data_IF_760659676281
#
_entry.id   IF_760659676281
#
_cell.length_a   1.000
_cell.length_b   1.000
_cell.length_c   1.000
_cell.angle_alpha   90.00
_cell.angle_beta   90.00
_cell.angle_gamma   90.00
#
_symmetry.space_group_name_H-M   'P 1'
#
loop_
_entity.id
_entity.type
_entity.pdbx_description
1 polymer ?
#
# COMPACT_ATOMS: atom_id res chain seq x y z
N UNK A 1 18.68 -23.20 -0.71
CA UNK A 1 17.17 -23.77 -0.22
C UNK A 1 16.25 -23.70 -1.37
N UNK A 2 15.53 -24.76 -1.39
CA UNK A 2 14.23 -24.39 -2.66
C UNK A 2 13.28 -24.65 -2.33
N UNK A 3 12.61 -23.19 -2.01
CA UNK A 3 11.36 -23.23 -1.17
C UNK A 3 10.24 -23.35 -2.36
N UNK A 4 9.25 -24.09 -2.21
CA UNK A 4 8.14 -24.73 -3.47
C UNK A 4 7.14 -23.75 -2.64
N UNK A 5 6.65 -22.52 -3.16
CA UNK A 5 5.15 -21.90 -3.20
C UNK A 5 4.75 -22.33 -3.66
N UNK A 6 3.11 -23.37 -2.83
CA UNK A 6 1.78 -23.62 -3.64
C UNK A 6 1.19 -22.87 -2.86
N UNK A 7 -0.21 -21.92 -4.00
CA UNK A 7 -0.96 -21.57 -3.76
C UNK A 7 -2.16 -21.84 -2.66
N UNK A 8 -2.19 -23.08 -2.56
CA UNK A 8 -3.21 -23.03 -1.35
C UNK A 8 -3.04 -22.77 0.33
N UNK A 9 -2.01 -22.64 -0.05
CA UNK A 9 -1.24 -21.81 1.26
C UNK A 9 -0.87 -20.38 1.84
N UNK A 10 -1.78 -19.50 0.63
CA UNK A 10 -1.35 -17.86 0.75
C UNK A 10 -2.16 -17.45 1.62
N UNK A 11 -1.55 -16.12 1.95
CA UNK A 11 -0.93 -16.14 2.40
C UNK A 11 0.16 -16.61 2.73
N UNK A 12 2.12 -16.71 2.41
CA UNK A 12 2.76 -17.38 3.09
C UNK A 12 3.34 -16.61 4.13
N UNK A 13 3.81 -16.47 4.99
CA UNK A 13 5.25 -15.72 5.54
C UNK A 13 6.39 -16.92 6.37
N UNK A 14 7.60 -16.45 5.77
CA UNK A 14 8.68 -17.03 5.64
C UNK A 14 9.30 -16.18 6.34
N UNK A 15 10.37 -16.57 7.24
CA UNK A 15 11.40 -16.00 8.49
C UNK A 15 12.79 -16.20 7.59
N UNK A 16 13.18 -14.83 7.36
CA UNK A 16 14.50 -14.71 6.34
C UNK A 16 14.94 -13.38 6.94
N UNK A 17 15.55 -13.42 8.33
CA UNK A 17 16.41 -12.40 8.61
C UNK A 17 17.64 -12.44 8.37
N UNK A 18 18.06 -10.74 7.79
CA UNK A 18 18.98 -10.55 7.58
C UNK A 18 19.02 -10.65 5.80
N UNK A 19 18.57 -11.06 5.21
CA UNK A 19 18.54 -10.79 3.76
C UNK A 19 18.88 -9.41 3.08
N UNK A 20 19.89 -9.57 2.54
CA UNK A 20 20.08 -8.46 1.52
C UNK A 20 19.13 -7.69 0.87
N UNK A 21 19.44 -6.84 -0.09
CA UNK A 21 18.49 -6.68 -1.14
C UNK A 21 18.81 -7.24 -2.71
N UNK A 22 20.01 -7.61 -2.66
CA UNK A 22 20.18 -8.89 -4.07
C UNK A 22 19.54 -9.52 -3.88
N UNK A 23 19.40 -10.62 -2.66
CA UNK A 23 18.66 -11.94 -2.10
C UNK A 23 17.48 -11.43 -2.09
N UNK A 24 17.04 -10.30 -1.83
CA UNK A 24 15.39 -10.18 -1.81
C UNK A 24 14.95 -9.92 -3.60
N UNK A 25 15.61 -9.19 -4.45
CA UNK A 25 15.57 -8.88 -6.02
C UNK A 25 15.44 -10.10 -6.16
N UNK A 26 16.77 -10.58 -6.19
CA UNK A 26 16.51 -12.31 -6.84
C UNK A 26 15.20 -13.65 -6.52
N UNK A 27 14.65 -13.28 -5.45
CA UNK A 27 13.52 -13.82 -4.74
C UNK A 27 12.44 -13.13 -5.14
N UNK A 28 12.22 -11.75 -5.71
CA UNK A 28 10.96 -11.66 -6.31
C UNK A 28 11.05 -11.27 -7.46
N UNK A 29 12.64 -11.78 -8.26
CA UNK A 29 12.95 -12.28 -10.03
C UNK A 29 12.47 -13.69 -10.13
N UNK A 30 12.56 -14.49 -9.00
CA UNK A 30 12.39 -16.00 -8.97
C UNK A 30 10.86 -16.40 -9.36
N UNK A 31 9.62 -15.40 -8.24
CA UNK A 31 8.58 -15.71 -7.89
C UNK A 31 7.99 -13.97 -8.33
N UNK A 32 8.09 -14.02 -9.35
CA UNK A 32 7.53 -12.81 -10.19
C UNK A 32 6.07 -12.71 -10.08
N UNK A 33 5.01 -14.19 -10.52
CA UNK A 33 3.91 -14.00 -10.34
C UNK A 33 3.45 -13.44 -8.36
N UNK A 34 4.43 -13.00 -8.20
CA UNK A 34 3.86 -12.95 -6.41
C UNK A 34 4.03 -11.63 -6.04
N UNK A 35 2.75 -11.04 -5.12
CA UNK A 35 3.36 -9.95 -4.45
C UNK A 35 4.06 -10.01 -3.14
N UNK A 36 5.52 -9.57 -3.34
CA UNK A 36 6.38 -10.24 -1.90
C UNK A 36 6.81 -8.74 -1.22
N UNK A 37 6.68 -8.63 0.18
CA UNK A 37 6.96 -7.73 1.02
C UNK A 37 7.71 -8.34 2.27
N UNK A 38 8.78 -7.46 2.52
CA UNK A 38 9.36 -7.51 3.46
C UNK A 38 9.47 -6.77 5.09
N UNK A 39 9.07 -7.44 6.45
CA UNK A 39 8.88 -6.74 7.35
C UNK A 39 10.21 -6.35 8.11
N UNK A 40 10.43 -5.33 8.98
CA UNK A 40 11.54 -4.69 9.37
C UNK A 40 12.11 -5.91 10.39
N UNK A 41 11.42 -7.12 10.76
CA UNK A 41 11.53 -7.95 11.77
C UNK A 41 12.33 -8.97 10.69
N UNK A 42 12.35 -9.23 9.83
CA UNK A 42 13.21 -10.18 8.82
C UNK A 42 12.02 -11.26 8.14
N UNK A 43 10.95 -11.21 7.98
CA UNK A 43 9.81 -12.16 7.02
C UNK A 43 9.48 -11.62 6.34
N UNK A 44 9.55 -12.24 5.31
CA UNK A 44 8.74 -12.53 3.58
C UNK A 44 7.38 -12.68 4.00
N UNK A 45 6.81 -12.09 3.01
CA UNK A 45 5.25 -12.25 3.20
C UNK A 45 5.39 -11.98 1.72
N UNK A 46 4.63 -13.18 0.83
CA UNK A 46 4.48 -13.84 -0.23
C UNK A 46 2.79 -13.87 -0.41
N UNK A 47 2.38 -12.97 -1.06
CA UNK A 47 0.50 -12.74 -1.06
C UNK A 47 0.30 -13.37 -2.51
N UNK A 48 -0.92 -14.32 -2.79
CA UNK A 48 -1.25 -14.28 -4.42
C UNK A 48 -1.88 -13.23 -5.18
N UNK A 49 -2.35 -12.49 -6.08
CA UNK A 49 -2.70 -11.47 -7.21
C UNK A 49 -4.04 -11.68 -6.32
N UNK A 50 -4.43 -9.88 -6.04
CA UNK A 50 -5.99 -9.80 -5.81
C UNK A 50 -6.67 -10.93 -6.49
N UNK A 51 -8.21 -10.74 -5.77
CA UNK A 51 -9.29 -11.16 -6.14
C UNK A 51 -10.02 -10.09 -7.39
N UNK A 52 -10.62 -10.10 -8.38
CA UNK A 52 -11.22 -9.62 -9.37
C UNK A 52 -11.63 -8.32 -8.55
N UNK A 53 -12.53 -8.14 -7.58
CA UNK A 53 -13.69 -7.42 -6.95
C UNK A 53 -11.91 -6.14 -6.62
N UNK A 54 -11.38 -6.70 -5.93
CA UNK A 54 -10.24 -6.04 -5.24
C UNK A 54 -9.45 -5.10 -6.45
N UNK A 55 -9.16 -5.97 -7.52
CA UNK A 55 -8.51 -5.26 -8.79
C UNK A 55 -9.24 -4.10 -9.38
N UNK A 56 -10.69 -4.48 -9.34
CA UNK A 56 -11.17 -3.03 -9.79
C UNK A 56 -11.53 -2.26 -8.75
N UNK A 57 -11.47 -2.41 -7.61
CA UNK A 57 -11.25 -0.83 -6.56
C UNK A 57 -10.03 -0.23 -6.85
N UNK A 58 -8.85 -1.27 -6.75
CA UNK A 58 -7.48 -0.59 -7.06
C UNK A 58 -7.57 0.29 -8.12
N UNK A 59 -7.65 -0.29 -9.33
CA UNK A 59 -7.81 0.56 -10.79
C UNK A 59 -8.83 1.72 -10.48
N UNK A 60 -9.60 1.60 -9.89
CA UNK A 60 -10.33 3.36 -9.45
C UNK A 60 -10.08 3.86 -9.04
N UNK A 61 -9.14 3.80 -7.80
CA UNK A 61 -8.07 4.48 -6.60
C UNK A 61 -7.32 5.03 -7.45
N UNK A 62 -5.93 4.41 -7.89
CA UNK A 62 -5.04 4.59 -9.24
C UNK A 62 -5.31 5.64 -9.73
N UNK A 63 -6.22 5.11 -10.69
CA UNK A 63 -7.17 6.19 -11.60
C UNK A 63 -7.56 7.68 -11.42
N UNK A 64 -8.60 7.97 -10.42
CA UNK A 64 -8.79 9.12 -9.56
C UNK A 64 -7.28 10.19 -9.15
N UNK A 65 -5.70 8.80 -8.53
CA UNK A 65 -5.04 9.63 -7.83
C UNK A 65 -4.36 10.17 -8.98
N UNK A 66 -3.92 9.12 -10.15
CA UNK A 66 -3.31 9.51 -11.27
C UNK A 66 -3.90 10.69 -12.31
N UNK A 67 -4.91 10.99 -12.17
CA UNK A 67 -5.18 12.27 -12.87
C UNK A 67 -5.38 13.21 -12.11
N UNK A 68 -5.79 13.78 -10.87
CA UNK A 68 -5.12 14.76 -9.86
C UNK A 68 -3.73 14.99 -10.08
N UNK A 69 -3.04 14.22 -9.98
CA UNK A 69 -1.47 13.93 -9.61
C UNK A 69 -0.87 14.08 -11.14
N UNK A 70 -1.77 14.14 -12.18
CA UNK A 70 -1.01 14.56 -13.50
C UNK A 70 -1.56 15.94 -14.12
N UNK A 71 -2.18 16.50 -13.31
CA UNK A 71 -3.27 17.80 -13.45
C UNK A 71 -2.95 18.74 -12.94
N UNK A 72 -1.81 18.39 -11.33
CA UNK A 72 -0.68 19.27 -10.77
C UNK A 72 0.38 19.60 -11.28
N UNK A 73 1.23 17.94 -11.65
CA UNK A 73 2.55 17.80 -11.86
C UNK A 73 2.89 18.07 -11.11
N UNK A 74 2.74 17.90 -10.02
CA UNK A 74 3.80 17.90 -8.58
C UNK A 74 4.32 16.77 -8.01
N UNK A 75 3.85 15.58 -8.58
CA UNK A 75 4.00 14.13 -7.96
C UNK A 75 3.92 12.82 -9.04
N UNK A 76 3.93 11.94 -8.26
CA UNK A 76 3.88 10.66 -9.81
C UNK A 76 3.08 10.03 -8.37
N UNK A 77 2.06 8.93 -9.40
CA UNK A 77 1.64 7.91 -8.31
C UNK A 77 2.29 6.45 -8.81
N UNK A 78 1.83 5.39 -7.69
CA UNK A 78 3.06 3.99 -7.81
C UNK A 78 1.59 2.97 -7.59
N UNK A 79 1.47 2.30 -8.28
CA UNK A 79 0.46 1.00 -7.90
C UNK A 79 0.91 0.01 -7.19
N UNK A 80 0.20 -1.04 -7.07
CA UNK A 80 0.36 -2.14 -5.88
C UNK A 80 1.75 -3.10 -6.64
N UNK A 81 2.78 -2.94 -7.55
CA UNK A 81 3.63 -4.11 -8.34
C UNK A 81 5.26 -2.82 -7.73
N UNK A 82 4.74 -1.83 -7.35
CA UNK A 82 5.85 -0.68 -6.68
C UNK A 82 5.99 -0.93 -4.90
N UNK A 83 7.71 -1.44 -5.14
CA UNK A 83 8.00 -2.18 -3.69
C UNK A 83 8.59 -0.31 -3.66
N UNK A 84 8.78 -0.23 -2.06
CA UNK A 84 9.32 1.11 -1.49
C UNK A 84 10.55 0.21 -0.36
N UNK A 85 11.62 0.51 -0.56
CA UNK A 85 12.26 0.25 1.06
C UNK A 85 12.28 1.56 1.69
N UNK A 86 11.53 1.29 2.77
CA UNK A 86 11.50 1.98 4.13
C UNK A 86 13.18 2.38 5.04
N UNK A 87 12.83 3.77 5.42
CA UNK A 87 13.95 3.10 6.97
C UNK A 87 14.22 2.62 7.80
N UNK A 88 13.19 2.01 8.08
CA UNK A 88 13.59 0.77 8.93
C UNK A 88 13.66 -0.89 8.61
N UNK A 89 13.90 -0.49 7.33
CA UNK A 89 14.60 -1.69 6.28
C UNK A 89 13.45 -2.23 5.64
N UNK A 90 12.40 -2.26 6.17
CA UNK A 90 11.23 -3.15 5.41
C UNK A 90 10.71 -2.65 3.87
N UNK A 91 10.52 -3.30 3.40
CA UNK A 91 9.88 -3.53 2.19
C UNK A 91 8.66 -3.48 1.82
N UNK A 92 7.62 -2.87 1.04
CA UNK A 92 6.37 -2.72 1.12
C UNK A 92 5.84 -2.07 -0.19
N UNK A 93 4.84 -2.62 -0.67
CA UNK A 93 4.09 -2.34 -1.56
C UNK A 93 2.63 -1.69 -0.81
N UNK A 94 2.40 -0.65 -0.98
CA UNK A 94 0.88 0.25 -1.21
C UNK A 94 0.47 -0.41 -2.24
N UNK A 95 -1.10 -0.36 -1.95
CA UNK A 95 -2.15 -0.46 -3.04
C UNK A 95 -2.22 0.89 -4.18
N UNK A 96 -1.68 1.82 -3.54
CA UNK A 96 -1.43 2.98 -4.14
C UNK A 96 -0.91 4.20 -3.28
N UNK A 97 0.46 4.74 -4.29
CA UNK A 97 0.96 6.11 -3.37
C UNK A 97 1.05 6.95 -4.26
N UNK A 98 1.28 8.03 -3.88
CA UNK A 98 1.87 9.19 -4.86
C UNK A 98 3.05 9.91 -3.57
N UNK A 99 4.30 10.05 -4.63
CA UNK A 99 5.31 10.99 -4.08
C UNK A 99 5.70 11.96 -4.73
N UNK A 100 5.97 13.15 -4.00
CA UNK A 100 7.28 14.07 -4.96
C UNK A 100 8.01 14.12 -5.92
N UNK A 101 8.41 14.68 -6.66
CA UNK A 101 9.17 14.49 -7.58
C UNK A 101 10.58 14.91 -7.16
N UNK A 102 10.56 15.60 -5.73
CA UNK A 102 11.68 15.87 -4.66
C UNK A 102 12.62 13.92 -4.24
N UNK A 103 11.34 13.67 -3.58
CA UNK A 103 11.50 11.95 -3.21
C UNK A 103 11.73 11.06 -4.01
N UNK A 104 10.96 11.29 -5.71
CA UNK A 104 11.36 10.35 -6.03
C UNK A 104 12.93 9.40 -6.31
N UNK A 105 12.82 8.40 -6.66
CA UNK A 105 14.39 8.20 -6.92
C UNK A 105 15.37 7.74 -5.57
N UNK A 106 15.19 8.71 -4.19
CA UNK A 106 15.83 8.49 -3.29
C UNK A 106 15.86 7.09 -2.16
N UNK A 107 16.58 6.51 -2.03
CA UNK A 107 17.04 5.08 -1.29
C UNK A 107 17.78 5.49 0.54
N UNK A 108 16.89 5.21 1.56
CA UNK A 108 15.52 4.51 1.40
C UNK A 108 14.77 5.52 1.61
N UNK A 109 13.41 5.27 0.98
CA UNK A 109 12.30 6.26 0.08
C UNK A 109 10.98 5.52 1.03
N UNK A 110 10.50 6.80 1.23
CA UNK A 110 8.53 6.02 1.89
C UNK A 110 8.17 7.41 1.24
N UNK A 111 6.59 7.05 0.12
CA UNK A 111 6.37 7.90 0.12
C UNK A 111 5.71 9.07 0.71
N UNK A 112 5.12 10.26 0.44
CA UNK A 112 4.30 11.16 1.35
C UNK A 112 3.04 10.42 1.52
N UNK A 113 2.25 10.13 0.66
CA UNK A 113 0.78 9.66 0.65
C UNK A 113 0.45 7.78 0.07
N UNK A 114 -0.26 7.20 0.73
CA UNK A 114 -0.31 5.77 0.98
C UNK A 114 -1.98 5.44 1.20
N UNK A 115 -2.43 4.60 -0.23
CA UNK A 115 -3.69 4.00 0.25
C UNK A 115 -3.58 2.57 0.18
N UNK A 116 -4.11 1.73 1.26
CA UNK A 116 -4.13 0.19 1.63
C UNK A 116 -5.32 -0.04 1.40
N UNK A 117 -6.23 -0.60 0.66
CA UNK A 117 -7.20 -1.18 0.18
C UNK A 117 -7.44 -2.58 1.14
N UNK A 118 -8.26 -2.36 1.81
CA UNK A 118 -8.76 -4.32 2.76
C UNK A 118 -9.95 -5.21 2.04
N UNK A 119 -8.95 -6.22 1.17
CA UNK A 119 -9.59 -7.24 0.92
C UNK A 119 -10.07 -8.25 1.72
N UNK A 120 -10.65 -8.90 1.28
CA UNK A 120 -11.76 -10.07 2.09
C UNK A 120 -10.87 -10.79 2.98
N UNK A 121 -10.00 -10.96 2.49
CA UNK A 121 -8.41 -12.15 3.21
C UNK A 121 -7.72 -11.17 4.24
N UNK A 122 -7.78 -10.00 4.63
CA UNK A 122 -6.85 -8.96 5.27
C UNK A 122 -7.85 -9.39 6.83
N UNK A 123 -6.34 -9.31 7.64
CA UNK A 123 -6.85 -8.82 9.33
C UNK A 123 -6.75 -7.71 8.99
N UNK A 124 -7.64 -6.82 9.89
CA UNK A 124 -7.50 -5.83 10.50
C UNK A 124 -6.15 -5.27 11.12
N UNK A 125 -6.24 -5.99 12.36
CA UNK A 125 -4.99 -5.97 12.77
C UNK A 125 -3.27 -5.23 12.33
N UNK A 126 -3.22 -6.77 11.30
CA UNK A 126 -1.77 -6.21 10.42
C UNK A 126 -2.41 -5.37 9.59
N UNK A 127 -2.54 -4.62 8.66
CA UNK A 127 -3.12 -4.14 7.96
C UNK A 127 -3.23 -2.33 8.92
N UNK A 128 -3.88 -2.11 10.05
CA UNK A 128 -2.96 -1.36 10.99
C UNK A 128 -1.63 -1.20 11.17
N UNK A 129 -1.07 -2.14 11.71
CA UNK A 129 0.61 -2.13 11.53
C UNK A 129 1.25 -1.71 10.70
N UNK A 130 0.68 -1.77 9.76
CA UNK A 130 1.42 -1.60 8.27
C UNK A 130 1.09 -0.20 7.95
N UNK A 131 -0.33 0.50 8.25
CA UNK A 131 -0.64 1.93 8.16
C UNK A 131 0.38 2.53 8.97
N UNK A 132 0.76 2.07 10.71
CA UNK A 132 1.68 3.03 11.70
C UNK A 132 3.37 2.55 10.93
N UNK A 133 3.30 1.85 10.79
CA UNK A 133 4.86 1.19 9.88
C UNK A 133 4.93 2.45 8.56
N UNK A 134 3.91 2.80 8.25
CA UNK A 134 3.92 3.49 6.99
C UNK A 134 4.23 4.94 7.32
N UNK A 135 3.46 5.49 8.42
CA UNK A 135 3.68 7.16 9.44
C UNK A 135 4.74 6.96 9.64
N UNK A 136 5.35 6.14 10.42
CA UNK A 136 6.59 5.72 11.35
C UNK A 136 7.47 6.14 10.52
N UNK A 137 7.78 5.75 8.94
CA UNK A 137 9.16 5.85 8.21
C UNK A 137 9.03 7.05 6.96
N UNK A 138 7.92 7.96 7.65
CA UNK A 138 8.04 9.34 6.84
C UNK A 138 6.63 9.56 5.72
N UNK A 139 5.90 8.94 5.89
CA UNK A 139 4.33 9.14 5.03
C UNK A 139 4.06 10.01 5.85
N UNK A 140 3.08 11.19 5.13
CA UNK A 140 2.53 12.30 6.15
C UNK A 140 1.18 12.79 5.87
N UNK A 141 0.38 11.40 5.19
CA UNK A 141 -1.01 11.06 5.18
C UNK A 141 -0.97 9.55 5.08
N UNK A 142 -1.69 8.65 5.16
CA UNK A 142 -2.48 7.44 4.97
C UNK A 142 -3.73 7.10 4.94
N UNK A 143 -4.35 6.42 3.85
CA UNK A 143 -5.79 6.34 3.68
C UNK A 143 -6.00 4.56 3.64
N UNK A 144 -6.73 3.92 5.36
CA UNK A 144 -7.05 2.17 4.81
C UNK A 144 -8.47 2.61 4.66
N UNK A 145 -8.93 1.72 3.50
CA UNK A 145 -9.95 2.28 3.33
C UNK A 145 -10.69 0.52 3.55
N UNK A 146 -11.60 0.16 3.95
CA UNK A 146 -12.60 -0.78 4.06
C UNK A 146 -13.78 -0.96 3.83
N UNK A 147 -13.96 -1.84 2.24
CA UNK A 147 -15.30 -1.47 1.69
C UNK A 147 -16.22 -2.12 2.07
N UNK A 148 -15.88 -3.67 3.18
CA UNK A 148 -17.03 -4.43 3.80
C UNK A 148 -17.65 -3.10 4.97
N UNK A 149 -17.23 -2.31 5.18
CA UNK A 149 -17.31 -1.83 6.54
C UNK A 149 -17.77 0.08 5.77
N UNK A 150 -17.77 0.27 4.35
CA UNK A 150 -17.50 1.37 3.96
C UNK A 150 -17.09 2.07 4.85
N UNK A 151 -15.90 2.78 5.34
CA UNK A 151 -15.33 3.21 6.06
C UNK A 151 -13.89 3.36 5.45
N UNK A 152 -12.98 4.78 5.59
CA UNK A 152 -11.72 4.75 5.78
C UNK A 152 -11.08 5.27 7.09
N UNK A 153 -10.27 4.84 7.45
CA UNK A 153 -9.42 5.22 8.73
C UNK A 153 -8.23 6.21 7.74
N UNK A 154 -8.06 7.23 8.31
CA UNK A 154 -6.95 8.22 8.39
C UNK A 154 -6.00 8.15 9.35
N UNK A 155 -4.78 8.35 8.79
CA UNK A 155 -3.35 8.08 9.65
C UNK A 155 -2.51 9.90 8.72
N UNK A 156 -2.68 10.34 10.16
CA UNK A 156 -1.28 10.96 10.08
C UNK A 156 -0.14 11.13 11.35
N UNK A 157 0.84 11.91 10.88
CA UNK A 157 1.90 11.54 12.38
C UNK A 157 1.44 12.32 13.33
N UNK A 158 1.85 11.45 14.31
CA UNK A 158 1.31 11.92 16.08
C UNK A 158 0.30 11.94 16.21
N UNK A 159 -0.86 11.64 15.25
CA UNK A 159 -2.15 11.36 15.56
C UNK A 159 -3.11 9.98 15.55
N UNK A 160 -3.75 9.97 16.53
CA UNK A 160 -4.62 8.75 16.49
C UNK A 160 -5.19 8.69 15.32
N UNK A 161 -5.79 7.62 14.67
CA UNK A 161 -6.41 7.24 13.60
C UNK A 161 -7.61 7.66 13.48
N UNK A 162 -8.34 8.57 12.46
CA UNK A 162 -9.74 9.14 12.39
C UNK A 162 -10.42 8.51 11.62
N UNK A 163 -11.73 7.97 11.76
CA UNK A 163 -12.54 6.81 11.04
C UNK A 163 -13.51 7.54 10.58
N UNK A 164 -13.93 7.43 9.30
CA UNK A 164 -15.03 8.35 8.53
C UNK A 164 -15.88 6.89 7.97
N UNK A 165 -16.91 7.25 8.24
CA UNK A 165 -18.00 5.32 7.75
C UNK A 165 -19.07 6.30 6.81
N UNK A 166 -19.43 5.77 6.01
CA UNK A 166 -20.59 6.16 4.90
C UNK A 166 -20.75 7.26 4.07
N UNK A 167 -19.22 7.63 3.70
CA UNK A 167 -18.66 8.80 3.07
C UNK A 167 -18.88 8.68 1.65
N UNK A 168 -19.15 9.52 0.60
CA UNK A 168 -18.78 9.05 -0.88
C UNK A 168 -18.02 9.98 -1.08
N UNK A 169 -17.49 10.67 -0.66
CA UNK A 169 -16.02 10.99 -0.85
C UNK A 169 -15.20 11.72 0.19
N UNK A 170 -13.51 11.80 -0.03
CA UNK A 170 -12.75 12.15 1.16
C UNK A 170 -11.78 12.54 0.26
N UNK A 171 -11.67 14.12 0.62
CA UNK A 171 -11.08 15.42 0.35
C UNK A 171 -9.52 14.51 1.15
N UNK A 172 -8.40 14.94 0.04
CA UNK A 172 -6.74 14.82 0.55
C UNK A 172 -6.04 16.19 1.27
N UNK A 173 -5.09 16.08 2.07
CA UNK A 173 -4.87 17.14 2.97
C UNK A 173 -3.54 16.91 2.38
N UNK A 174 -2.70 18.02 3.04
CA UNK A 174 -1.40 18.14 3.05
C UNK A 174 -0.80 17.86 1.84
N UNK A 175 0.66 16.49 1.97
CA UNK A 175 0.76 16.47 0.21
C UNK A 175 0.01 16.03 -0.55
N UNK A 176 -0.98 16.21 -0.74
CA UNK A 176 -2.27 15.55 -2.03
C UNK A 176 -3.24 16.63 -1.31
N UNK A 177 -2.94 17.56 -1.16
CA UNK A 177 -4.32 18.63 -0.74
C UNK A 177 -4.75 18.93 -2.27
N UNK A 178 -6.34 19.34 -2.51
CA UNK A 178 -6.86 18.91 -3.36
C UNK A 178 -7.69 17.97 -4.10
N UNK A 179 -6.71 17.38 -4.18
CA UNK A 179 -7.27 15.83 -4.42
C UNK A 179 -8.87 15.20 -3.83
N UNK A 180 -9.80 14.72 -4.64
CA UNK A 180 -11.07 14.22 -3.71
C UNK A 180 -10.72 12.91 -4.53
N UNK A 181 -10.69 11.82 -3.48
CA UNK A 181 -11.38 10.01 -3.98
C UNK A 181 -12.65 10.25 -4.03
N UNK A 182 -13.11 10.15 -4.83
CA UNK A 182 -14.75 9.41 -4.91
C UNK A 182 -14.85 8.24 -4.69
N UNK A 183 -15.52 7.64 -3.37
CA UNK A 183 -15.76 6.40 -3.17
C UNK A 183 -17.42 5.53 -3.11
N UNK A 184 -18.29 5.86 -3.78
CA UNK A 184 -19.25 5.41 -4.06
C UNK A 184 -19.17 4.06 -5.29
N UNK A 185 -18.01 4.41 -5.75
CA UNK A 185 -17.99 2.95 -6.85
C UNK A 185 -16.62 2.16 -6.52
N UNK A 186 -16.32 2.58 -5.13
CA UNK A 186 -15.20 1.58 -4.37
C UNK A 186 -16.30 1.15 -3.67
N UNK A 187 -17.14 1.69 -2.86
CA UNK A 187 -18.07 0.33 -2.36
C UNK A 187 -18.56 -0.25 -3.16
N UNK A 188 -19.36 0.19 -4.14
CA UNK A 188 -20.47 -0.86 -4.89
C UNK A 188 -19.83 -1.03 -6.49
N UNK A 189 -18.35 -1.68 -6.30
CA UNK A 189 -17.62 -1.71 -7.76
C UNK A 189 -18.21 -1.94 -9.25
N UNK A 190 -19.33 -2.98 -9.29
CA UNK A 190 -20.29 -3.41 -10.17
C UNK A 190 -21.93 -2.66 -9.88
#
# INVERSE_FOLDING_TARGET
MVVTVDDAYMPLTLTAPGITDEQFEEFCTKYEDYRVEYTAEGDLLVMPPADEETGIRNSRINTQLNNWSDATGKGLVTDSSTGFRLPNGARRSPDAAWISRERLGKKPNCPEFVIELLSPSDRRTTARDKMQEWIDNGAQLGWMIDPKKQSVAIYRPGQEPETRTGILQLEGEGPVDGFVLKLERIWHPV
#
